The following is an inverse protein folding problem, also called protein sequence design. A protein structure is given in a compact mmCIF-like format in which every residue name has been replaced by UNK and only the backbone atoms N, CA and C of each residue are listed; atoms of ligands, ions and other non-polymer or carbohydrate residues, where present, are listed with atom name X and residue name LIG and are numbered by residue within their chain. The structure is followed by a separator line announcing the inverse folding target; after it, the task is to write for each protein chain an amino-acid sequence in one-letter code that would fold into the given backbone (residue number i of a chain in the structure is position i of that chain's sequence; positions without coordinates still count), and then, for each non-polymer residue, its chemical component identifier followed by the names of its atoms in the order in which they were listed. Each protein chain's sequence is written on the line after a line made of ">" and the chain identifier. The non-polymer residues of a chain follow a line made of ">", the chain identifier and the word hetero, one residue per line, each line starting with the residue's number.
data_IF_326291209848
#
_entry.id   IF_326291209848
#
_cell.length_a   1.000
_cell.length_b   1.000
_cell.length_c   1.000
_cell.angle_alpha   90.00
_cell.angle_beta   90.00
_cell.angle_gamma   90.00
#
_symmetry.space_group_name_H-M   'P 1'
#
loop_
_entity.id
_entity.type
_entity.pdbx_description
1 polymer ?
#
# COMPACT_ATOMS: atom_id res chain seq x y z
N UNK A 1 -1.34 0.75 27.95
CA UNK A 1 -1.77 1.56 26.80
C UNK A 1 -3.59 1.51 26.93
N UNK A 2 -4.18 2.56 27.11
CA UNK A 2 -5.36 3.00 26.72
C UNK A 2 -6.08 1.90 26.07
N UNK A 3 -7.32 1.27 26.44
CA UNK A 3 -7.98 0.62 25.96
C UNK A 3 -9.92 0.92 25.63
N UNK A 4 -10.18 0.17 25.14
CA UNK A 4 -11.59 0.97 24.85
C UNK A 4 -12.40 -0.56 25.72
N UNK A 5 -13.57 -0.18 26.32
CA UNK A 5 -14.13 -1.23 26.55
C UNK A 5 -14.24 -2.70 25.48
N UNK A 6 -14.53 -4.14 25.62
CA UNK A 6 -14.40 -4.97 24.89
C UNK A 6 -15.61 -4.73 23.80
N UNK A 7 -16.59 -4.85 24.36
CA UNK A 7 -17.74 -4.69 23.09
C UNK A 7 -17.53 -3.03 22.41
N UNK A 8 -17.24 -2.01 23.10
CA UNK A 8 -16.84 -0.91 22.19
C UNK A 8 -15.74 -1.01 21.46
N UNK A 9 -14.87 -1.77 21.57
CA UNK A 9 -13.48 -2.14 20.64
C UNK A 9 -14.45 -2.72 19.19
N UNK A 10 -14.78 -3.66 19.93
CA UNK A 10 -15.61 -4.65 18.85
C UNK A 10 -16.43 -4.43 17.44
N UNK A 11 -17.33 -3.33 18.52
CA UNK A 11 -18.24 -2.64 17.44
C UNK A 11 -17.35 -1.02 17.02
N UNK A 12 -16.28 -0.63 17.00
CA UNK A 12 -15.21 0.15 16.32
C UNK A 12 -14.90 -0.99 15.56
N UNK A 13 -14.30 -2.06 15.59
CA UNK A 13 -13.68 -2.84 14.57
C UNK A 13 -14.78 -3.12 13.34
N UNK A 14 -15.74 -3.59 13.49
CA UNK A 14 -16.44 -3.85 12.78
C UNK A 14 -17.37 -2.51 11.84
N UNK A 15 -17.45 -1.41 12.23
CA UNK A 15 -17.51 -0.36 11.34
C UNK A 15 -16.53 0.04 10.59
N UNK A 16 -15.11 -0.12 10.79
CA UNK A 16 -13.86 -0.03 9.83
C UNK A 16 -14.20 -1.39 8.95
N UNK A 17 -14.32 -2.00 9.00
CA UNK A 17 -14.52 -3.38 8.13
C UNK A 17 -15.47 -3.07 6.83
N UNK A 18 -16.61 -2.36 7.45
CA UNK A 18 -17.42 -1.89 6.80
C UNK A 18 -16.85 -0.48 5.75
N UNK A 19 -16.15 -0.25 6.37
CA UNK A 19 -15.53 0.86 5.44
C UNK A 19 -14.76 0.24 4.46
N UNK A 20 -13.87 -0.71 4.87
CA UNK A 20 -12.62 -0.92 3.82
C UNK A 20 -13.77 -2.49 2.90
N UNK A 21 -15.04 -2.58 3.17
CA UNK A 21 -15.63 -3.65 2.39
C UNK A 21 -15.74 -2.63 1.37
N UNK A 22 -16.69 -1.11 1.83
CA UNK A 22 -17.03 -0.25 0.46
C UNK A 22 -16.09 0.75 -0.27
N UNK A 23 -14.45 0.27 0.29
CA UNK A 23 -13.28 0.48 -0.40
C UNK A 23 -13.07 -0.42 -1.04
N UNK A 24 -13.62 -1.49 -1.65
CA UNK A 24 -12.77 -2.68 -2.20
C UNK A 24 -11.60 -3.59 -2.13
N UNK A 25 -11.03 -2.76 -0.91
CA UNK A 25 -9.98 -3.37 -0.50
C UNK A 25 -9.69 -4.70 0.68
N UNK A 26 -11.00 -5.07 0.94
CA UNK A 26 -10.84 -6.19 1.92
C UNK A 26 -10.39 -7.39 1.23
N UNK A 27 -9.86 -8.30 1.45
CA UNK A 27 -9.62 -9.60 1.20
C UNK A 27 -10.59 -10.82 1.51
N UNK A 28 -11.10 -11.31 0.81
CA UNK A 28 -12.68 -11.91 1.04
C UNK A 28 -12.21 -13.59 2.22
N UNK A 29 -12.77 -13.44 3.13
CA UNK A 29 -12.72 -14.55 3.94
C UNK A 29 -11.10 -14.33 4.64
N UNK A 30 -10.81 -13.34 4.63
CA UNK A 30 -8.97 -13.17 5.78
C UNK A 30 -9.51 -12.62 7.03
N UNK A 31 -10.71 -12.49 7.44
CA UNK A 31 -11.07 -12.16 9.08
C UNK A 31 -11.24 -13.32 9.91
N UNK A 32 -9.73 -12.80 10.92
CA UNK A 32 -9.85 -13.65 12.07
C UNK A 32 -10.27 -13.04 13.39
N UNK A 33 -10.72 -13.81 13.89
CA UNK A 33 -10.81 -12.80 15.68
C UNK A 33 -10.47 -13.38 16.24
N UNK A 34 -9.37 -12.97 17.16
CA UNK A 34 -8.78 -13.67 18.60
C UNK A 34 -9.29 -12.95 19.76
N UNK A 35 -8.21 -13.40 20.94
CA UNK A 35 -9.14 -12.99 22.40
C UNK A 35 -8.91 -11.32 22.48
N UNK A 36 -7.41 -11.21 21.71
CA UNK A 36 -7.36 -9.60 22.24
C UNK A 36 -6.75 -8.90 20.52
N UNK A 37 -7.15 -9.41 19.62
CA UNK A 37 -6.74 -8.87 18.16
C UNK A 37 -7.88 -9.43 17.21
N UNK A 38 -7.67 -8.84 16.07
CA UNK A 38 -8.22 -8.87 14.86
C UNK A 38 -7.09 -9.12 13.87
N UNK A 39 -7.06 -9.95 13.08
CA UNK A 39 -6.31 -9.66 11.67
C UNK A 39 -7.13 -10.14 10.45
N UNK A 40 -6.59 -9.74 9.40
CA UNK A 40 -6.79 -9.82 8.08
C UNK A 40 -5.60 -9.35 7.16
N UNK A 41 -6.32 -9.68 5.54
CA UNK A 41 -5.56 -9.15 4.91
C UNK A 41 -6.49 -7.76 4.11
N UNK A 42 -5.58 -7.24 3.37
CA UNK A 42 -5.96 -6.10 2.22
C UNK A 42 -5.19 -5.98 0.92
N UNK A 43 -5.73 -5.69 -0.28
CA UNK A 43 -5.00 -5.30 -1.35
C UNK A 43 -5.73 -3.84 -1.74
N UNK A 44 -4.75 -3.03 -1.93
CA UNK A 44 -4.82 -1.80 -2.16
C UNK A 44 -4.21 -1.38 -3.65
N UNK A 45 -5.05 -0.60 -4.08
CA UNK A 45 -4.86 0.50 -5.78
C UNK A 45 -4.03 0.66 -5.79
N UNK A 46 -2.84 0.96 -6.29
CA UNK A 46 -2.10 2.25 -6.40
C UNK A 46 -0.35 1.98 -7.59
N UNK A 47 0.04 2.70 -7.93
CA UNK A 47 1.19 2.41 -8.93
C UNK A 47 2.40 2.79 -8.30
N UNK A 48 2.83 1.26 -8.05
CA UNK A 48 4.27 1.05 -7.55
C UNK A 48 5.25 0.62 -8.48
N UNK A 49 5.97 -0.16 -7.85
CA UNK A 49 7.18 -0.44 -9.33
C UNK A 49 8.46 -1.45 -8.42
N UNK A 50 8.29 -1.97 -9.61
CA UNK A 50 9.21 -3.79 -9.19
C UNK A 50 10.46 -3.54 -10.21
N UNK A 51 11.59 -4.15 -9.57
CA UNK A 51 13.07 -3.84 -10.61
C UNK A 51 12.40 -5.13 -11.69
N UNK A 52 12.74 -4.89 -12.68
CA UNK A 52 13.27 -6.34 -13.43
C UNK A 52 14.84 -6.65 -13.83
N UNK A 53 14.81 -7.63 -13.10
CA UNK A 53 16.52 -8.44 -12.53
C UNK A 53 17.67 -8.15 -14.30
N UNK A 54 18.52 -6.98 -14.22
CA UNK A 54 19.42 -7.04 -14.44
C UNK A 54 20.59 -6.31 -14.05
N UNK A 55 21.57 -6.96 -13.50
CA UNK A 55 22.68 -6.49 -12.37
C UNK A 55 23.39 -5.48 -12.34
N UNK A 56 23.17 -5.19 -13.86
CA UNK A 56 23.85 -3.34 -14.54
C UNK A 56 23.01 -2.40 -14.63
N UNK A 57 21.68 -2.19 -14.57
CA UNK A 57 20.58 -1.11 -14.77
C UNK A 57 19.80 -1.10 -14.01
N UNK A 58 19.06 -0.59 -13.09
CA UNK A 58 17.64 -0.77 -12.61
C UNK A 58 16.72 -0.23 -13.86
N UNK A 59 15.90 -1.35 -14.26
CA UNK A 59 14.50 -1.27 -15.03
C UNK A 59 13.45 -1.36 -13.59
N UNK A 60 12.48 -0.68 -14.04
CA UNK A 60 11.57 -0.34 -13.04
C UNK A 60 9.98 -1.46 -13.96
N UNK A 61 8.90 -1.88 -13.51
CA UNK A 61 8.34 -2.49 -14.31
C UNK A 61 7.11 -1.47 -13.03
N UNK A 62 5.96 -1.05 -14.00
CA UNK A 62 4.94 -0.97 -13.00
C UNK A 62 3.76 -2.17 -12.29
N UNK A 63 3.33 -1.70 -11.21
CA UNK A 63 2.41 -2.92 -10.28
C UNK A 63 1.47 -1.78 -9.70
N UNK A 64 -0.03 -2.19 -10.15
CA UNK A 64 -0.82 -1.56 -9.29
C UNK A 64 -1.52 -2.20 -8.14
N UNK A 65 -1.67 -3.81 -8.13
CA UNK A 65 -2.07 -4.11 -6.10
C UNK A 65 -1.05 -4.72 -5.75
N UNK A 66 -1.09 -4.09 -4.68
CA UNK A 66 -0.31 -4.65 -3.37
C UNK A 66 -1.55 -5.24 -2.19
N UNK A 67 -0.46 -6.46 -1.47
CA UNK A 67 -1.15 -6.81 -0.50
C UNK A 67 -0.47 -6.44 0.52
N UNK A 68 -1.17 -5.96 1.85
CA UNK A 68 -0.97 -6.33 2.94
C UNK A 68 -1.55 -6.98 4.10
N UNK A 69 -0.77 -7.34 5.20
CA UNK A 69 -1.42 -7.99 6.10
C UNK A 69 -1.54 -6.74 7.40
N UNK A 70 -2.96 -6.74 7.85
CA UNK A 70 -2.91 -5.68 8.69
C UNK A 70 -3.69 -6.60 10.47
N UNK A 71 -3.11 -6.19 11.20
CA UNK A 71 -3.59 -6.37 12.53
C UNK A 71 -4.26 -5.57 13.90
N UNK A 72 -5.15 -5.90 14.10
CA UNK A 72 -5.33 -4.54 14.87
C UNK A 72 -5.58 -5.40 16.49
N UNK A 73 -5.00 -4.52 17.59
CA UNK A 73 -5.10 -4.97 18.68
C UNK A 73 -5.45 -4.57 19.88
N UNK A 74 -6.22 -4.75 21.44
CA UNK A 74 -6.97 -3.83 21.77
C UNK A 74 -6.77 -2.78 22.25
N UNK A 75 -5.55 -2.02 21.59
CA UNK A 75 -5.61 -0.67 21.77
C UNK A 75 -5.77 0.33 20.82
N UNK A 76 -6.00 -0.42 19.47
CA UNK A 76 -6.45 0.31 18.44
C UNK A 76 -8.19 0.86 19.06
N UNK A 77 -8.49 2.44 18.56
CA UNK A 77 -7.68 2.92 18.00
C UNK A 77 -6.73 3.97 18.44
N UNK A 78 -5.97 3.40 19.47
CA UNK A 78 -4.81 4.62 19.92
C UNK A 78 -3.59 3.98 19.79
N UNK A 79 -2.82 5.06 19.64
CA UNK A 79 -1.48 4.88 18.98
C UNK A 79 -0.33 3.18 19.48
N UNK A 80 0.04 2.82 18.54
CA UNK A 80 0.22 1.45 18.84
C UNK A 80 -0.75 0.74 18.48
N UNK A 81 -2.15 0.23 18.86
CA UNK A 81 -2.93 -0.52 18.26
C UNK A 81 -3.16 -1.01 16.69
N UNK A 82 -2.14 -0.52 15.72
CA UNK A 82 -2.30 -1.07 14.46
C UNK A 82 -0.97 -1.80 14.39
N UNK A 83 -0.80 -2.98 13.50
CA UNK A 83 0.12 -3.37 12.91
C UNK A 83 0.14 -3.87 11.63
N UNK A 84 0.88 -3.09 10.79
CA UNK A 84 1.04 -3.46 9.40
C UNK A 84 2.20 -3.94 8.70
N UNK A 85 2.56 -5.38 7.63
CA UNK A 85 3.11 -6.01 7.02
C UNK A 85 3.07 -5.72 5.37
N UNK A 86 3.83 -5.37 4.96
CA UNK A 86 3.86 -5.21 3.18
C UNK A 86 4.17 -6.62 3.00
N UNK A 87 3.41 -7.09 2.27
CA UNK A 87 3.66 -8.65 1.80
C UNK A 87 4.17 -8.48 0.47
N UNK A 88 3.79 -7.75 -0.33
CA UNK A 88 3.83 -8.20 -2.63
C UNK A 88 5.53 -7.03 -2.76
N UNK A 89 5.72 -8.15 -3.48
CA UNK A 89 7.40 -7.24 -4.16
C UNK A 89 6.93 -5.54 -4.45
N UNK A 90 8.18 -4.78 -3.50
CA UNK A 90 8.12 -3.57 -4.26
C UNK A 90 9.65 -3.24 -4.14
N UNK A 91 9.58 -1.99 -5.52
CA UNK A 91 11.11 -1.17 -4.72
C UNK A 91 10.63 0.00 -4.58
N UNK A 92 10.75 -0.01 -2.93
CA UNK A 92 10.40 1.36 -2.59
C UNK A 92 11.68 1.73 -1.52
N UNK A 93 11.84 3.02 -1.09
CA UNK A 93 12.91 3.58 0.12
C UNK A 93 12.20 3.47 1.33
N UNK A 94 10.92 3.12 1.14
CA UNK A 94 9.88 3.46 2.66
C UNK A 94 9.70 2.06 3.06
N UNK A 95 8.84 1.38 2.40
CA UNK A 95 8.98 -0.22 2.53
C UNK A 95 9.74 -1.05 1.86
N UNK A 96 10.14 -2.51 2.90
CA UNK A 96 10.96 -3.55 3.10
C UNK A 96 10.05 -4.49 2.88
N UNK A 97 9.71 -4.94 1.80
CA UNK A 97 8.30 -6.29 1.47
C UNK A 97 9.01 -7.49 1.61
N UNK A 98 8.02 -8.55 2.48
CA UNK A 98 7.84 -9.89 2.98
C UNK A 98 8.51 -10.51 1.44
N UNK A 99 8.46 -10.89 0.42
CA UNK A 99 8.49 -10.59 -0.93
C UNK A 99 9.61 -10.54 -1.10
N UNK A 100 10.93 -10.42 -1.54
CA UNK A 100 11.95 -10.33 -1.74
C UNK A 100 12.29 -10.84 -2.99
N UNK A 101 12.57 -10.62 -3.99
CA UNK A 101 12.85 -10.55 -5.67
C UNK A 101 14.19 -11.57 -5.49
N UNK A 102 14.38 -12.86 -5.81
CA UNK A 102 15.71 -13.55 -5.70
C UNK A 102 16.02 -14.23 -4.48
N UNK A 103 15.47 -13.95 -3.72
CA UNK A 103 16.12 -14.08 -2.03
C UNK A 103 15.32 -15.09 -1.75
N UNK A 104 16.19 -16.52 -1.14
CA UNK A 104 15.06 -17.68 -0.13
C UNK A 104 14.88 -17.05 0.68
N UNK A 105 15.28 -16.22 1.70
CA UNK A 105 14.78 -15.46 2.60
C UNK A 105 13.61 -14.83 2.36
N UNK A 106 12.61 -14.39 3.45
CA UNK A 106 11.41 -13.68 3.21
C UNK A 106 12.26 -12.00 3.83
N UNK A 107 11.60 -10.58 3.43
CA UNK A 107 11.98 -9.75 4.00
C UNK A 107 11.37 -9.57 5.08
N UNK A 108 11.18 -7.81 5.86
CA UNK A 108 10.45 -8.23 7.12
C UNK A 108 8.71 -7.52 6.87
N UNK A 109 8.75 -7.21 5.76
CA UNK A 109 7.66 -6.51 5.91
C UNK A 109 6.88 -5.07 6.50
N UNK A 110 8.32 -4.31 6.80
CA UNK A 110 8.21 -3.35 7.55
C UNK A 110 8.46 -2.28 6.33
N UNK A 111 7.38 -0.78 7.20
CA UNK A 111 7.16 0.19 6.48
C UNK A 111 7.28 0.98 7.70
N UNK A 112 8.11 2.57 7.01
CA UNK A 112 7.82 3.61 7.85
C UNK A 112 7.12 4.30 7.96
N UNK A 113 6.84 3.90 9.88
CA UNK A 113 5.67 5.06 10.26
C UNK A 113 5.53 6.52 10.31
N UNK A 114 6.60 6.51 9.79
CA UNK A 114 6.88 8.24 10.35
C UNK A 114 6.41 8.87 9.45
N UNK A 115 6.82 8.05 7.90
CA UNK A 115 6.13 8.60 6.68
C UNK A 115 4.89 8.96 6.44
N UNK A 116 3.99 7.49 7.24
CA UNK A 116 2.32 7.49 7.33
C UNK A 116 2.21 8.26 8.11
N UNK A 117 2.35 8.66 9.01
CA UNK A 117 2.28 9.77 9.91
C UNK A 117 1.99 11.48 9.62
N UNK A 118 3.04 11.38 8.53
CA UNK A 118 2.91 13.21 8.13
C UNK A 118 1.63 13.29 7.13
N UNK A 119 0.86 11.52 6.96
CA UNK A 119 -0.68 11.96 6.36
C UNK A 119 -1.84 11.57 6.89
N UNK A 120 -1.89 10.85 8.28
CA UNK A 120 -2.23 10.37 9.26
C UNK A 120 -2.37 9.72 10.47
N UNK A 121 -3.34 9.75 11.40
CA UNK A 121 -3.13 9.57 12.51
C UNK A 121 -3.15 8.06 12.90
N UNK A 122 -2.83 7.58 11.78
CA UNK A 122 -3.85 5.89 11.62
C UNK A 122 -4.84 5.44 12.86
N UNK A 123 -5.71 6.54 12.91
CA UNK A 123 -6.64 6.19 13.82
C UNK A 123 -7.59 5.75 13.30
N UNK A 124 -8.24 5.27 11.84
CA UNK A 124 -9.18 4.75 11.23
C UNK A 124 -8.48 3.75 9.74
N UNK A 125 -8.76 3.24 9.54
CA UNK A 125 -8.18 2.13 8.51
C UNK A 125 -8.85 3.18 7.38
N UNK A 126 -9.30 3.82 6.74
CA UNK A 126 -9.69 4.41 5.55
C UNK A 126 -8.74 5.18 5.03
N UNK A 127 -8.24 6.32 6.03
CA UNK A 127 -7.23 6.59 6.04
C UNK A 127 -5.53 6.14 6.53
N UNK A 128 -5.57 5.45 6.58
CA UNK A 128 -4.51 4.04 6.77
C UNK A 128 -4.65 3.70 4.88
N UNK A 129 -5.52 3.12 4.91
CA UNK A 129 -5.01 2.94 3.03
C UNK A 129 -5.49 3.92 2.00
N UNK A 130 -6.02 5.20 2.29
CA UNK A 130 -5.26 6.29 1.49
C UNK A 130 -3.81 6.79 2.53
N UNK A 131 -3.25 6.49 3.02
CA UNK A 131 -1.68 6.79 3.28
C UNK A 131 -1.07 6.09 3.40
N UNK A 132 -1.11 4.54 2.81
CA UNK A 132 -0.29 3.86 2.30
C UNK A 132 -0.59 3.92 0.65
N UNK A 133 -1.71 4.26 0.08
CA UNK A 133 -1.96 4.94 -1.54
C UNK A 133 -0.61 5.48 -1.48
N UNK A 134 -0.60 6.86 -0.85
CA UNK A 134 -0.11 7.78 -1.20
C UNK A 134 1.22 7.77 -0.90
N UNK A 135 1.65 6.65 -0.28
CA UNK A 135 3.56 6.25 0.24
C UNK A 135 3.94 5.47 -1.35
N UNK A 136 2.90 4.69 -1.56
CA UNK A 136 3.95 3.96 -2.85
C UNK A 136 3.69 4.64 -4.17
N UNK A 137 2.88 5.66 -4.53
CA UNK A 137 2.91 6.67 -5.56
C UNK A 137 3.97 8.04 -5.17
N UNK A 138 4.36 7.92 -4.08
CA UNK A 138 5.34 9.17 -3.99
C UNK A 138 5.85 8.66 -2.69
N UNK A 139 7.14 8.08 -3.19
CA UNK A 139 8.43 7.71 -2.44
C UNK A 139 9.32 8.87 -1.88
N UNK A 140 9.80 8.27 -0.67
CA UNK A 140 10.97 9.18 0.29
C UNK A 140 11.98 8.91 0.05
N UNK A 141 12.83 9.17 -0.78
CA UNK A 141 14.40 8.85 -1.14
C UNK A 141 15.12 9.47 -0.07
N UNK A 142 14.78 10.55 0.63
CA UNK A 142 15.51 11.43 1.66
C UNK A 142 15.48 10.76 3.48
N UNK A 143 14.46 9.65 3.39
CA UNK A 143 14.54 8.92 4.68
C UNK A 143 14.07 7.30 4.32
N UNK A 144 14.91 6.63 3.56
CA UNK A 144 14.96 5.51 3.21
C UNK A 144 15.05 4.54 4.90
N UNK A 145 14.58 3.34 4.35
CA UNK A 145 14.93 2.02 5.53
C UNK A 145 15.92 1.52 5.13
N UNK A 146 17.40 1.04 6.48
CA UNK A 146 18.17 0.56 6.02
C UNK A 146 18.27 -0.66 5.85
N UNK A 147 17.74 -1.13 4.76
CA UNK A 147 17.77 -2.08 4.03
C UNK A 147 18.55 -2.11 2.70
N UNK A 148 18.69 -3.08 1.89
CA UNK A 148 19.66 -3.08 0.71
C UNK A 148 18.86 -2.68 -0.59
N UNK A 149 17.70 -3.30 -0.70
CA UNK A 149 16.49 -2.74 -1.76
C UNK A 149 16.06 -1.51 -1.93
N UNK A 150 15.81 -0.87 0.25
CA UNK A 150 15.50 0.28 0.02
C UNK A 150 16.27 0.98 -0.50
N UNK A 151 17.68 1.36 0.24
CA UNK A 151 18.93 2.17 -0.26
C UNK A 151 19.04 2.11 -1.66
N UNK A 152 18.88 0.83 -2.65
CA UNK A 152 18.65 1.09 -4.12
C UNK A 152 17.74 1.84 -4.58
N UNK A 153 16.22 2.03 -4.00
CA UNK A 153 15.16 2.50 -4.25
C UNK A 153 15.26 3.72 -4.13
N UNK A 154 16.03 4.16 -2.88
CA UNK A 154 16.65 5.69 -2.53
C UNK A 154 17.54 6.09 -3.52
N UNK A 155 18.78 5.81 -3.87
CA UNK A 155 19.54 6.28 -4.83
C UNK A 155 18.97 6.75 -6.33
N UNK A 156 18.21 5.76 -6.27
CA UNK A 156 17.29 5.66 -7.83
C UNK A 156 16.41 6.92 -7.72
N UNK A 157 15.79 6.85 -6.66
CA UNK A 157 14.49 8.07 -7.03
C UNK A 157 15.01 9.27 -6.56
N UNK A 158 16.35 10.03 -5.84
CA UNK A 158 16.70 10.53 -5.81
C UNK A 158 17.47 10.94 -7.37
N UNK A 159 17.76 10.00 -8.20
CA UNK A 159 18.43 10.35 -9.51
C UNK A 159 16.85 10.73 -10.70
N UNK A 160 15.84 10.64 -10.20
CA UNK A 160 14.89 9.89 -11.40
C UNK A 160 13.77 10.35 -10.18
N UNK A 161 13.22 12.02 -9.75
CA UNK A 161 12.48 11.75 -9.00
C UNK A 161 10.57 11.41 -10.02
N UNK A 162 10.24 11.05 -9.39
CA UNK A 162 8.77 9.69 -9.52
C UNK A 162 8.11 10.48 -10.68
N UNK A 163 7.83 11.69 -10.93
CA UNK A 163 6.86 12.29 -11.99
C UNK A 163 7.56 12.82 -13.17
N UNK A 164 8.79 12.85 -13.28
CA UNK A 164 9.94 12.67 -14.34
C UNK A 164 10.14 11.19 -15.14
N UNK A 165 10.31 10.44 -13.77
CA UNK A 165 10.10 9.10 -14.05
C UNK A 165 8.85 8.02 -14.90
N UNK A 166 7.94 9.13 -14.36
CA UNK A 166 6.62 8.45 -14.77
C UNK A 166 6.09 8.75 -16.38
N UNK A 167 6.93 10.24 -16.44
CA UNK A 167 6.23 10.60 -17.91
C UNK A 167 7.23 10.61 -18.85
N UNK A 168 8.31 9.92 -18.76
CA UNK A 168 9.68 9.63 -19.37
C UNK A 168 8.92 8.09 -20.02
N UNK A 169 8.39 7.37 -19.28
CA UNK A 169 8.12 5.92 -19.77
C UNK A 169 6.94 5.70 -20.07
N UNK A 170 6.14 6.68 -20.15
CA UNK A 170 4.52 6.65 -20.35
C UNK A 170 4.00 5.81 -19.87
N UNK A 171 4.23 5.67 -18.15
CA UNK A 171 2.93 5.33 -17.38
C UNK A 171 2.53 6.36 -16.79
N UNK A 172 2.51 7.13 -17.06
CA UNK A 172 0.59 7.95 -16.68
C UNK A 172 -0.58 8.04 -17.73
N UNK A 173 -0.36 7.75 -18.63
CA UNK A 173 -1.24 7.46 -20.16
C UNK A 173 -2.31 6.26 -20.07
N UNK A 174 -2.14 5.42 -18.53
CA UNK A 174 -3.32 4.33 -18.69
C UNK A 174 -4.96 4.87 -18.33
N UNK A 175 -5.32 6.06 -17.78
CA UNK A 175 -6.39 6.36 -17.16
C UNK A 175 -6.97 7.56 -18.18
N UNK A 176 -6.63 8.28 -19.12
CA UNK A 176 -6.99 9.23 -20.12
C UNK A 176 -7.57 8.10 -21.47
N UNK A 177 -7.57 7.49 -21.45
CA UNK A 177 -7.55 5.98 -22.89
C UNK A 177 -8.41 5.11 -22.79
N UNK A 178 -8.82 4.88 -21.28
CA UNK A 178 -10.08 4.37 -21.34
C UNK A 178 -11.25 4.87 -21.54
N UNK A 179 -11.37 6.41 -20.53
CA UNK A 179 -12.49 7.31 -20.83
C UNK A 179 -13.10 7.92 -22.16
N UNK A 180 -12.29 7.55 -22.82
CA UNK A 180 -12.63 7.56 -24.23
C UNK A 180 -13.15 6.91 -25.01
N UNK A 181 -12.38 5.42 -25.19
CA UNK A 181 -12.85 4.30 -25.45
C UNK A 181 -14.65 3.69 -25.42
N UNK A 182 -14.81 4.19 -23.78
CA UNK A 182 -16.51 4.31 -23.39
C UNK A 182 -17.81 5.14 -23.98
N UNK A 183 -17.03 6.47 -24.56
CA UNK A 183 -18.13 7.40 -25.09
C UNK A 183 -17.78 7.48 -26.50
N UNK A 184 -16.98 6.76 -27.16
CA UNK A 184 -17.42 6.68 -28.56
C UNK A 184 -17.99 5.06 -28.99
N UNK A 185 -18.62 4.58 -27.89
CA UNK A 185 -19.01 3.20 -28.36
C UNK A 185 -20.68 3.32 -27.81
N UNK A 186 -21.26 5.18 -27.59
CA UNK A 186 -22.20 5.27 -27.74
C UNK A 186 -22.70 5.49 -29.04
N UNK A 187 -22.83 4.76 -29.75
CA UNK A 187 -24.03 4.44 -31.54
C UNK A 187 -25.35 4.44 -31.15
N UNK A 188 -26.01 6.03 -30.79
CA UNK A 188 -27.35 6.28 -31.14
C UNK A 188 -28.07 5.40 -32.15
N UNK A 189 -28.63 4.27 -31.72
CA UNK A 189 -29.91 3.76 -32.87
C UNK A 189 -31.07 5.07 -33.02
N UNK A 190 -31.42 5.72 -33.93
CA UNK A 190 -32.41 6.23 -34.43
C UNK A 190 -33.36 5.34 -34.91
N UNK A 191 -34.59 5.65 -34.41
CA UNK A 191 -35.51 4.35 -34.62
C UNK A 191 -36.44 4.47 -36.23
#
# INVERSE_FOLDING_TARGET
>A
MPELPYEIWKERIENEFKILKNLNVLEKDTLNWHENDVDFWVNINSQGYITKDNNEKITLKPINSHRIFIKLNRSFPYPGGIDLSWYSNIFHPNIHPVELPNSEKPGTGYICLNVLKQWSRLSDLESTVKSLQKLVENPNPDDPLNYDICTKAAKFFKKNPIEEFRKKNNFDETEEQEEKDEEDDIIIIDD
#
